data_IF_234174183595
#
_entry.id   IF_234174183595
#
_cell.length_a   1.000
_cell.length_b   1.000
_cell.length_c   1.000
_cell.angle_alpha   90.00
_cell.angle_beta   90.00
_cell.angle_gamma   90.00
#
_symmetry.space_group_name_H-M   'P 1'
#
loop_
_entity.id
_entity.type
_entity.pdbx_description
1 polymer ?
#
# COMPACT_ATOMS: atom_id res chain seq x y z
N UNK A 1 -18.58 38.25 3.73
CA UNK A 1 -17.90 37.41 3.02
C UNK A 1 -17.44 36.52 4.23
N UNK A 2 -17.88 35.32 4.27
CA UNK A 2 -17.19 34.38 5.02
C UNK A 2 -15.90 33.71 5.13
N UNK A 3 -15.07 33.55 6.41
CA UNK A 3 -13.98 33.40 6.59
C UNK A 3 -13.73 32.24 6.07
N UNK A 4 -12.81 31.99 5.59
CA UNK A 4 -11.91 30.51 4.92
C UNK A 4 -11.16 29.82 5.92
N UNK A 5 -11.43 29.84 6.79
CA UNK A 5 -10.75 28.90 8.19
C UNK A 5 -10.21 27.36 8.02
N UNK A 6 -9.40 27.40 6.70
CA UNK A 6 -8.72 25.90 6.28
C UNK A 6 -7.77 25.30 8.02
N UNK A 7 -8.41 25.44 8.71
CA UNK A 7 -7.51 25.34 10.22
C UNK A 7 -8.05 24.48 11.46
N UNK A 8 -8.24 23.17 11.51
CA UNK A 8 -8.47 22.32 12.16
C UNK A 8 -7.99 20.73 11.43
N UNK A 9 -7.12 20.24 12.37
CA UNK A 9 -6.51 18.49 12.30
C UNK A 9 -7.58 17.78 11.59
N UNK A 10 -8.29 17.71 10.93
CA UNK A 10 -9.79 17.03 10.99
C UNK A 10 -9.86 17.09 9.19
N UNK A 11 -9.66 18.16 8.26
CA UNK A 11 -10.01 17.92 7.01
C UNK A 11 -9.41 16.79 5.92
N UNK A 12 -10.73 16.13 6.12
CA UNK A 12 -10.20 14.80 5.24
C UNK A 12 -10.09 15.07 3.78
N UNK A 13 -8.76 14.29 3.56
CA UNK A 13 -7.77 15.00 2.27
C UNK A 13 -8.60 13.93 1.20
N UNK A 14 -9.47 14.73 -0.06
CA UNK A 14 -9.85 13.86 -0.90
C UNK A 14 -8.94 14.40 -2.25
N UNK A 15 -9.08 13.46 -3.33
CA UNK A 15 -8.46 13.49 -3.97
C UNK A 15 -9.28 12.73 -5.62
N UNK A 16 -9.69 13.35 -6.81
CA UNK A 16 -10.71 12.98 -7.79
C UNK A 16 -11.60 11.85 -7.15
N UNK A 17 -12.25 12.19 -6.07
CA UNK A 17 -13.59 11.43 -5.66
C UNK A 17 -12.99 10.42 -4.56
N UNK A 18 -12.19 10.16 -3.89
CA UNK A 18 -11.64 9.28 -2.86
C UNK A 18 -11.22 9.90 -1.83
N UNK A 19 -11.56 9.85 -0.79
CA UNK A 19 -11.76 9.83 0.10
C UNK A 19 -10.53 9.40 1.37
N UNK A 20 -9.98 10.12 2.04
CA UNK A 20 -8.50 9.65 3.05
C UNK A 20 -7.93 8.83 2.12
N UNK A 21 -7.31 9.23 0.82
CA UNK A 21 -6.08 8.18 0.36
C UNK A 21 -5.49 7.68 1.05
N UNK A 22 -4.85 8.41 2.55
CA UNK A 22 -3.64 7.70 3.21
C UNK A 22 -3.74 8.29 5.07
N UNK A 23 -3.06 8.00 6.13
CA UNK A 23 -3.23 8.66 6.74
C UNK A 23 -4.54 8.22 7.79
N UNK A 24 -5.34 7.48 7.85
CA UNK A 24 -6.40 6.97 8.39
C UNK A 24 -6.44 5.37 8.70
N UNK A 25 -6.40 4.54 7.72
CA UNK A 25 -6.92 2.82 7.56
C UNK A 25 -5.79 3.01 6.68
N UNK A 26 -4.88 1.31 7.18
CA UNK A 26 -4.33 0.52 6.52
C UNK A 26 -5.01 0.11 5.19
N UNK A 27 -4.91 -0.42 3.83
CA UNK A 27 -5.85 -0.78 2.58
C UNK A 27 -5.31 -2.41 2.18
N UNK A 28 -5.45 -3.33 2.60
CA UNK A 28 -5.32 -4.24 1.71
C UNK A 28 -5.83 -4.39 0.41
N UNK A 29 -4.14 -4.71 -0.30
CA UNK A 29 -4.43 -5.06 -2.00
C UNK A 29 -4.51 -6.17 -1.94
N UNK A 30 -5.16 -6.53 -2.81
CA UNK A 30 -5.84 -7.96 -3.24
C UNK A 30 -5.21 -8.30 -4.37
N UNK A 31 -4.75 -9.62 -4.73
CA UNK A 31 -4.30 -10.01 -5.82
C UNK A 31 -2.46 -9.20 -6.25
N UNK A 32 -1.99 -8.91 -4.70
CA UNK A 32 -0.58 -8.76 -4.68
C UNK A 32 0.05 -9.72 -3.70
N UNK A 33 1.30 -10.83 -3.82
CA UNK A 33 1.91 -11.70 -2.90
C UNK A 33 3.11 -11.21 -3.19
N UNK A 34 3.96 -11.29 -1.56
CA UNK A 34 5.25 -11.19 -1.02
C UNK A 34 6.27 -11.73 -0.64
N UNK A 35 6.97 -12.30 -1.36
CA UNK A 35 7.74 -13.72 -0.65
C UNK A 35 9.26 -13.08 -0.08
N UNK A 36 10.00 -12.85 0.91
CA UNK A 36 11.10 -12.19 1.03
C UNK A 36 11.41 -10.55 -0.18
N UNK A 37 12.17 -10.91 -0.87
CA UNK A 37 12.20 -9.88 -1.83
C UNK A 37 11.56 -10.04 -2.92
N UNK A 38 10.96 -11.22 -3.60
CA UNK A 38 10.15 -11.39 -4.56
C UNK A 38 8.48 -10.82 -4.47
N UNK A 39 8.14 -9.84 -5.52
CA UNK A 39 6.84 -9.38 -5.69
C UNK A 39 5.93 -9.83 -6.61
N UNK A 40 4.87 -10.06 -6.40
CA UNK A 40 4.03 -11.36 -7.27
C UNK A 40 2.59 -10.67 -7.14
N UNK A 41 1.83 -10.32 -8.67
CA UNK A 41 0.66 -9.55 -9.18
C UNK A 41 0.09 -10.95 -9.91
N UNK A 42 -1.45 -10.54 -9.38
CA UNK A 42 -2.05 -11.34 -10.43
C UNK A 42 -3.49 -10.51 -10.65
N UNK A 43 -3.78 -9.84 -11.95
CA UNK A 43 -5.28 -9.42 -12.77
C UNK A 43 -6.49 -9.95 -12.83
N UNK A 44 -6.42 -11.68 -12.48
CA UNK A 44 -7.60 -12.17 -12.49
C UNK A 44 -8.22 -12.59 -10.93
N UNK A 45 -9.27 -11.97 -10.63
CA UNK A 45 -10.07 -12.52 -9.32
C UNK A 45 -9.95 -13.76 -9.04
N UNK A 46 -10.49 -14.30 -10.29
CA UNK A 46 -10.71 -16.20 -9.81
C UNK A 46 -9.86 -16.52 -9.50
N UNK A 47 -8.41 -16.04 -9.44
CA UNK A 47 -7.23 -16.74 -8.96
C UNK A 47 -6.68 -15.93 -7.49
N UNK A 48 -7.51 -15.17 -7.08
CA UNK A 48 -6.63 -14.14 -5.64
C UNK A 48 -6.85 -15.25 -4.68
N UNK A 49 -5.57 -15.23 -3.90
CA UNK A 49 -4.82 -16.46 -3.24
C UNK A 49 -3.81 -15.65 -2.49
N UNK A 50 -3.86 -15.87 -1.25
CA UNK A 50 -2.70 -15.49 -0.04
C UNK A 50 -1.54 -16.28 -0.39
N UNK A 51 -0.60 -16.25 0.43
CA UNK A 51 0.49 -16.60 0.15
C UNK A 51 1.07 -17.90 -1.28
N UNK A 52 1.29 -17.17 -2.19
CA UNK A 52 1.18 -18.15 -3.40
C UNK A 52 1.90 -17.21 -4.12
N UNK A 53 2.56 -17.63 -5.20
CA UNK A 53 3.17 -17.28 -6.41
C UNK A 53 2.41 -17.99 -7.52
N UNK A 54 1.51 -19.06 -7.41
CA UNK A 54 0.90 -20.17 -8.32
C UNK A 54 0.12 -19.21 -9.10
N UNK A 55 -0.36 -18.62 -10.54
CA UNK A 55 -0.97 -17.90 -11.08
C UNK A 55 -0.62 -16.80 -11.27
N UNK A 56 0.09 -16.49 -10.12
CA UNK A 56 0.48 -14.99 -10.22
C UNK A 56 1.69 -14.82 -11.24
N UNK A 57 2.20 -13.67 -11.65
CA UNK A 57 3.33 -12.58 -12.33
C UNK A 57 3.89 -12.45 -11.24
N UNK A 58 5.27 -13.31 -11.35
CA UNK A 58 6.96 -12.30 -10.59
C UNK A 58 6.79 -10.97 -11.58
N UNK A 59 7.00 -9.67 -10.55
CA UNK A 59 6.91 -7.97 -11.12
C UNK A 59 8.05 -7.62 -11.06
N UNK A 60 9.04 -7.96 -9.82
CA UNK A 60 10.52 -7.84 -9.21
C UNK A 60 10.79 -7.94 -7.73
N UNK A 61 11.77 -7.33 -7.77
CA UNK A 61 12.07 -7.46 -5.91
C UNK A 61 11.94 -6.35 -5.42
N UNK A 62 10.96 -6.46 -4.37
CA UNK A 62 11.11 -5.18 -3.28
C UNK A 62 12.59 -5.22 -2.50
N UNK A 63 12.55 -3.84 -1.63
CA UNK A 63 13.80 -3.54 -0.93
C UNK A 63 13.59 -4.98 0.72
N UNK A 64 14.80 -5.40 1.18
CA UNK A 64 14.40 -6.33 2.40
C UNK A 64 14.73 -5.58 3.24
N UNK A 65 14.16 -3.96 3.43
CA UNK A 65 14.59 -3.41 5.03
C UNK A 65 13.89 -2.17 4.64
N UNK A 66 13.06 -2.01 5.96
CA UNK A 66 12.34 -0.53 6.50
C UNK A 66 12.65 0.35 6.23
N UNK A 67 11.67 1.40 6.00
CA UNK A 67 12.44 3.01 6.48
C UNK A 67 12.36 3.80 5.47
N UNK A 68 12.25 4.89 5.34
CA UNK A 68 11.93 6.18 4.51
C UNK A 68 12.15 5.46 3.08
N UNK A 69 11.31 5.95 2.39
CA UNK A 69 11.23 5.25 0.42
C UNK A 69 12.11 6.40 -0.18
N UNK A 70 12.90 6.29 -0.65
CA UNK A 70 14.24 7.33 -1.69
C UNK A 70 13.45 7.05 -2.92
N UNK A 71 12.89 5.21 -3.46
CA UNK A 71 12.84 4.83 -5.01
C UNK A 71 11.92 4.03 -4.92
N UNK A 72 11.10 3.69 -5.73
CA UNK A 72 9.94 3.36 -6.10
C UNK A 72 10.42 2.69 -7.86
N UNK A 73 9.70 1.09 -8.02
CA UNK A 73 9.72 1.12 -9.39
C UNK A 73 8.17 0.69 -9.71
N UNK A 74 7.94 0.70 -10.65
CA UNK A 74 6.35 0.72 -11.24
C UNK A 74 6.56 -0.77 -12.15
N UNK A 75 5.61 -1.79 -11.83
CA UNK A 75 5.36 -2.69 -13.00
C UNK A 75 4.65 -2.38 -13.84
N UNK A 76 4.44 -3.05 -15.18
CA UNK A 76 3.98 -2.98 -16.18
C UNK A 76 2.37 -2.64 -15.91
N UNK A 77 1.90 -3.16 -15.43
CA UNK A 77 0.55 -3.00 -14.56
C UNK A 77 0.16 -1.79 -13.80
N UNK A 78 0.92 -1.46 -13.45
CA UNK A 78 1.22 0.10 -12.60
C UNK A 78 1.36 -0.16 -11.21
N UNK A 79 1.74 -1.45 -10.94
CA UNK A 79 2.21 -1.55 -9.11
C UNK A 79 3.30 -0.58 -8.79
N UNK A 80 3.27 -0.12 -7.37
CA UNK A 80 4.39 0.52 -7.01
C UNK A 80 4.86 -0.19 -6.14
N UNK A 81 6.24 -0.87 -6.20
CA UNK A 81 6.84 -1.06 -5.72
C UNK A 81 8.27 -0.44 -4.44
N UNK A 82 8.38 -0.35 -3.28
CA UNK A 82 9.56 0.25 -2.63
C UNK A 82 10.68 -0.77 -3.01
N UNK A 83 11.87 -0.14 -3.31
CA UNK A 83 13.26 -0.42 -4.13
C UNK A 83 14.08 0.40 -3.37
N UNK A 84 14.18 1.22 -2.56
CA UNK A 84 15.79 1.63 -1.75
C UNK A 84 14.45 2.63 -0.93
N UNK A 85 15.20 2.24 0.53
CA UNK A 85 14.78 3.09 1.89
C UNK A 85 15.95 3.95 2.51
N UNK A 86 16.84 4.93 1.55
CA UNK A 86 17.38 6.01 1.98
C UNK A 86 17.01 7.64 2.36
N UNK A 87 15.96 7.72 2.66
CA UNK A 87 15.30 8.86 2.99
C UNK A 87 15.01 9.25 4.17
N UNK A 88 13.91 10.10 4.73
CA UNK A 88 13.53 10.61 5.92
C UNK A 88 11.91 11.49 5.86
N UNK A 89 11.20 11.60 6.86
CA UNK A 89 10.70 12.38 6.95
C UNK A 89 10.52 13.79 6.22
N UNK A 90 11.59 14.11 5.84
CA UNK A 90 11.42 15.40 4.70
C UNK A 90 12.36 15.39 3.65
N UNK A 91 12.85 14.14 3.42
CA UNK A 91 13.42 14.40 2.47
C UNK A 91 13.04 12.90 1.03
N UNK A 92 13.27 12.90 0.07
CA UNK A 92 12.87 12.09 -1.36
C UNK A 92 10.97 11.88 -1.08
N UNK A 93 10.91 11.17 -1.21
CA UNK A 93 8.75 10.56 -0.53
C UNK A 93 8.49 11.11 0.43
N UNK A 94 9.17 11.03 1.21
CA UNK A 94 8.30 11.01 2.73
C UNK A 94 7.39 10.11 3.34
N UNK A 95 7.56 8.98 2.54
CA UNK A 95 6.66 7.74 2.60
C UNK A 95 7.31 6.66 3.48
N UNK A 96 6.78 5.78 4.46
CA UNK A 96 7.62 5.06 5.16
C UNK A 96 7.48 3.53 4.55
N UNK A 97 8.22 2.77 4.53
CA UNK A 97 8.45 1.12 3.85
C UNK A 97 8.13 0.23 5.04
N UNK A 98 7.14 -0.21 5.43
CA UNK A 98 7.62 -2.02 6.44
C UNK A 98 7.68 -2.63 6.36
N UNK A 99 8.44 -3.45 6.76
CA UNK A 99 9.00 -4.77 6.25
C UNK A 99 9.23 -6.19 7.08
N UNK A 100 9.03 -8.04 6.80
CA UNK A 100 9.17 -8.44 7.44
C UNK A 100 9.07 -9.50 6.02
N UNK A 101 9.83 -10.90 6.81
CA UNK A 101 10.59 -12.09 5.49
C UNK A 101 9.80 -13.14 5.18
N UNK A 102 9.86 -13.83 4.87
CA UNK A 102 8.53 -15.01 3.94
C UNK A 102 7.34 -14.13 3.45
N UNK A 103 5.95 -15.11 2.98
CA UNK A 103 5.03 -14.87 2.52
C UNK A 103 3.94 -13.47 3.21
N UNK A 104 3.90 -12.37 2.99
CA UNK A 104 3.30 -11.28 3.34
C UNK A 104 1.75 -10.92 2.47
N UNK A 105 1.57 -9.93 3.12
CA UNK A 105 0.38 -9.44 2.08
C UNK A 105 0.89 -7.85 2.14
N UNK A 106 -0.08 -7.25 1.08
CA UNK A 106 0.80 -6.15 0.83
C UNK A 106 -0.64 -5.24 1.02
N UNK A 107 -0.04 -3.95 2.25
CA UNK A 107 -1.17 -2.85 2.41
C UNK A 107 -0.70 -1.69 2.12
N UNK A 108 -1.14 -0.72 1.89
CA UNK A 108 -0.99 0.80 1.52
C UNK A 108 -1.68 2.05 2.47
N UNK A 109 -1.24 2.82 2.76
CA UNK A 109 -1.54 4.17 3.27
C UNK A 109 -1.25 4.87 4.35
N UNK A 110 -1.40 3.77 5.25
CA UNK A 110 -0.79 4.11 6.96
C UNK A 110 -1.69 4.32 8.12
N UNK A 111 -1.86 4.40 8.85
CA UNK A 111 -2.58 4.64 10.32
C UNK A 111 -2.87 6.25 10.17
N UNK A 112 -3.83 6.76 11.06
CA UNK A 112 -3.85 8.28 11.57
C UNK A 112 -2.98 8.46 12.80
N UNK A 113 -2.89 7.34 13.65
CA UNK A 113 -1.26 7.28 14.24
C UNK A 113 -0.25 7.48 13.93
N UNK A 114 0.20 6.80 13.12
CA UNK A 114 1.24 6.71 12.03
C UNK A 114 2.26 8.12 11.54
N UNK A 115 1.08 9.18 11.86
CA UNK A 115 2.16 10.37 11.68
C UNK A 115 2.80 10.87 10.58
N UNK A 116 3.98 11.39 9.95
CA UNK A 116 4.56 11.58 8.78
C UNK A 116 4.89 10.13 8.02
N UNK A 117 5.12 9.13 9.18
CA UNK A 117 5.16 7.61 8.28
C UNK A 117 4.04 7.34 7.04
N UNK A 118 2.58 8.03 7.49
CA UNK A 118 1.58 7.97 6.33
C UNK A 118 2.10 8.65 5.35
N UNK A 119 0.98 8.03 4.16
CA UNK A 119 1.50 8.35 3.11
C UNK A 119 0.81 7.92 1.34
N UNK A 120 0.95 8.34 0.55
CA UNK A 120 0.25 8.02 -0.68
C UNK A 120 0.92 6.41 -1.05
N UNK A 121 2.45 6.81 -0.95
CA UNK A 121 3.37 5.93 -1.42
C UNK A 121 3.59 5.29 -0.43
N UNK A 122 2.96 5.23 0.69
CA UNK A 122 3.04 4.36 2.40
C UNK A 122 2.90 2.93 2.05
N UNK A 123 4.11 2.25 2.21
CA UNK A 123 3.53 0.27 1.76
C UNK A 123 3.97 -0.51 2.88
N UNK A 124 3.06 -1.20 3.12
CA UNK A 124 3.80 -2.48 4.41
C UNK A 124 3.72 -3.73 3.59
N UNK A 125 4.58 -4.75 4.07
CA UNK A 125 4.37 -6.03 4.01
C UNK A 125 5.02 -6.89 5.22
N UNK A 126 4.34 -6.47 6.19
CA UNK A 126 4.96 -6.65 7.46
C UNK A 126 3.89 -8.02 8.08
N UNK A 127 3.15 -8.05 7.65
CA UNK A 127 1.78 -8.49 7.55
C UNK A 127 1.14 -10.06 7.18
N UNK A 128 1.03 -11.07 7.66
CA UNK A 128 0.46 -12.07 6.87
C UNK A 128 -0.91 -12.20 6.98
N UNK A 129 -1.28 -13.43 5.68
CA UNK A 129 -2.36 -13.33 5.18
C UNK A 129 -3.49 -13.58 6.16
N UNK A 130 -3.12 -14.33 7.49
CA UNK A 130 -3.98 -15.00 8.60
C UNK A 130 -4.21 -13.58 9.80
N UNK A 131 -3.44 -12.62 9.61
CA UNK A 131 -3.56 -11.23 10.71
C UNK A 131 -4.84 -10.26 10.43
N UNK A 132 -5.36 -10.01 11.68
CA UNK A 132 -6.55 -9.46 11.83
C UNK A 132 -6.85 -8.16 12.47
N UNK A 133 -6.64 -6.88 12.36
CA UNK A 133 -6.99 -5.78 12.93
C UNK A 133 -7.95 -5.04 12.43
N UNK A 134 -8.34 -4.19 13.33
CA UNK A 134 -9.54 -3.12 13.73
C UNK A 134 -9.45 -1.93 12.69
N UNK A 135 -7.96 -1.79 12.14
CA UNK A 135 -7.06 -0.45 11.57
C UNK A 135 -7.10 -0.90 10.19
N UNK A 136 -7.05 -2.39 9.41
CA UNK A 136 -6.87 -2.70 8.49
C UNK A 136 -8.16 -3.43 7.45
N UNK A 137 -8.64 -2.33 6.77
CA UNK A 137 -9.45 -2.18 5.97
C UNK A 137 -9.36 -2.83 4.04
N UNK A 138 -10.33 -2.61 3.34
CA UNK A 138 -10.28 -2.57 1.72
C UNK A 138 -11.19 -1.92 1.24
N UNK A 139 -10.73 -1.30 0.08
CA UNK A 139 -11.65 -0.48 -1.02
C UNK A 139 -12.52 -1.72 -1.48
N UNK A 140 -13.59 -1.19 -2.15
CA UNK A 140 -14.39 -1.66 -3.28
C UNK A 140 -13.94 -1.90 -4.14
N UNK A 141 -13.20 -2.58 -5.27
CA UNK A 141 -13.10 -2.28 -6.49
C UNK A 141 -13.91 -2.57 -7.56
N UNK A 142 -14.22 -2.18 -8.94
CA UNK A 142 -15.04 -2.32 -9.32
C UNK A 142 -14.82 -3.02 -10.95
N UNK A 143 -14.89 -4.04 -11.76
CA UNK A 143 -13.80 -4.37 -12.85
C UNK A 143 -15.68 -4.40 -13.54
N UNK A 144 -15.66 -3.41 -14.82
CA UNK A 144 -16.09 -3.87 -15.70
C UNK A 144 -16.26 -4.63 -16.32
N UNK A 145 -17.50 -5.47 -16.72
CA UNK A 145 -17.48 -6.61 -17.74
C UNK A 145 -17.07 -8.01 -16.56
N UNK A 146 -16.65 -8.21 -15.65
CA UNK A 146 -16.81 -9.48 -14.76
C UNK A 146 -18.11 -9.54 -14.14
N UNK A 147 -18.98 -10.26 -14.64
CA UNK A 147 -20.88 -10.95 -14.11
C UNK A 147 -20.06 -11.47 -12.99
N UNK A 148 -20.79 -11.27 -11.84
CA UNK A 148 -20.28 -11.95 -10.62
C UNK A 148 -21.05 -13.26 -10.33
#
# INVERSE_FOLDING_TARGET
>A
YGNNTFGGDNVAIRYRGIEHPFGNYWMWLDGINVNDAMTYTCNNPAYFAYDTATNYTYIGDKIQAEGWISKHMFSTNGDIIPVAVNGSESTYMCDYYWYNTGWRVAYVGGLFRDGSDAGLGCVAANLVSSDVYTFIGARLCYIPGLDW
#
